data_IF_288796890485
#
_entry.id   IF_288796890485
#
_cell.length_a   1.000
_cell.length_b   1.000
_cell.length_c   1.000
_cell.angle_alpha   90.00
_cell.angle_beta   90.00
_cell.angle_gamma   90.00
#
_symmetry.space_group_name_H-M   'P 1'
#
loop_
_entity.id
_entity.type
_entity.pdbx_description
1 polymer ?
#
# COMPACT_ATOMS: atom_id res chain seq x y z
N UNK A 1 14.62 17.81 12.20
CA UNK A 1 14.38 17.55 12.45
C UNK A 1 13.54 17.44 12.12
N UNK A 2 13.41 17.48 12.00
CA UNK A 2 13.44 16.78 11.73
C UNK A 2 12.03 16.54 11.74
N UNK A 3 11.77 16.56 11.39
CA UNK A 3 11.21 15.76 11.33
C UNK A 3 10.43 15.58 10.84
N UNK A 4 9.50 16.16 10.40
CA UNK A 4 8.91 15.91 10.35
C UNK A 4 8.16 15.56 10.01
N UNK A 5 7.93 14.92 9.48
CA UNK A 5 7.68 14.73 8.80
C UNK A 5 6.09 14.04 8.81
N UNK A 6 5.81 13.68 9.11
CA UNK A 6 4.51 12.93 9.34
C UNK A 6 3.36 13.37 9.27
N UNK A 7 3.52 14.20 8.04
CA UNK A 7 2.04 15.13 7.60
C UNK A 7 1.34 14.00 6.34
N UNK A 8 0.37 13.78 6.82
CA UNK A 8 -0.29 12.58 5.67
C UNK A 8 -0.11 13.09 4.38
N UNK A 9 -0.50 12.60 3.48
CA UNK A 9 -0.59 12.77 2.23
C UNK A 9 -1.73 12.43 1.81
N UNK A 10 -2.45 13.36 1.05
CA UNK A 10 -3.93 12.87 0.17
C UNK A 10 -3.62 12.60 -1.17
N UNK A 11 -4.23 11.11 -1.09
CA UNK A 11 -3.82 10.49 -2.46
C UNK A 11 -5.56 10.87 -2.86
N UNK A 12 -5.85 10.50 -3.81
CA UNK A 12 -6.83 10.22 -5.11
C UNK A 12 -7.22 9.09 -5.13
N UNK A 13 -8.12 8.51 -5.73
CA UNK A 13 -8.15 7.42 -6.15
C UNK A 13 -8.88 7.20 -7.45
N UNK A 14 -8.78 6.40 -8.02
CA UNK A 14 -9.38 6.28 -9.41
C UNK A 14 -10.71 6.88 -9.41
N UNK A 15 -11.99 6.38 -8.24
CA UNK A 15 -13.26 6.51 -8.49
C UNK A 15 -12.90 8.09 -7.99
N UNK A 16 -12.53 8.87 -7.75
CA UNK A 16 -12.41 10.40 -6.92
C UNK A 16 -12.57 10.28 -5.48
N UNK A 17 -12.36 8.90 -4.53
CA UNK A 17 -12.05 9.05 -3.63
C UNK A 17 -10.81 9.36 -3.03
N UNK A 18 -11.00 10.48 -2.00
CA UNK A 18 -9.19 10.85 -1.28
C UNK A 18 -9.24 10.19 -0.01
N UNK A 19 -7.55 9.67 0.30
CA UNK A 19 -7.81 8.87 1.72
C UNK A 19 -6.40 10.21 1.83
N UNK A 20 -6.26 10.14 3.31
CA UNK A 20 -4.57 10.07 3.64
C UNK A 20 -4.08 9.44 4.41
N UNK A 21 -2.54 9.26 3.19
CA UNK A 21 -1.77 7.86 3.66
C UNK A 21 -0.79 8.79 4.04
N UNK A 22 0.26 7.51 5.07
CA UNK A 22 1.26 7.56 5.62
C UNK A 22 1.96 6.17 5.94
N UNK A 23 2.75 6.30 6.35
CA UNK A 23 3.62 4.83 6.72
C UNK A 23 2.76 4.54 8.13
N UNK A 24 2.04 3.16 7.85
CA UNK A 24 1.73 2.43 8.66
C UNK A 24 2.08 2.01 10.61
N UNK A 25 1.16 2.10 11.07
CA UNK A 25 1.79 1.84 12.67
C UNK A 25 2.13 0.92 12.38
N UNK A 26 3.40 0.46 13.59
CA UNK A 26 4.05 -0.95 13.58
C UNK A 26 2.86 -2.53 13.62
N UNK A 27 2.06 -2.37 14.30
CA UNK A 27 1.13 -3.26 14.60
C UNK A 27 0.59 -3.34 12.92
N UNK A 28 0.19 -2.59 12.05
CA UNK A 28 -0.64 -3.15 10.89
C UNK A 28 0.84 -3.22 10.31
N UNK A 29 2.16 -2.56 10.14
CA UNK A 29 2.69 -2.74 9.15
C UNK A 29 3.79 -4.63 9.26
N UNK A 30 3.56 -5.02 10.25
CA UNK A 30 3.83 -6.29 10.43
C UNK A 30 3.10 -7.17 9.74
N UNK A 31 1.67 -6.59 9.74
CA UNK A 31 0.61 -7.54 8.72
C UNK A 31 1.20 -7.17 7.20
N UNK A 32 1.69 -6.57 7.23
CA UNK A 32 1.19 -5.55 5.64
C UNK A 32 2.76 -6.41 5.31
N UNK A 33 3.90 -6.42 6.27
CA UNK A 33 4.72 -6.44 5.12
C UNK A 33 4.85 -8.52 4.91
N UNK A 34 4.82 -9.08 6.16
CA UNK A 34 4.31 -11.03 5.81
C UNK A 34 3.54 -10.83 4.65
N UNK A 35 2.17 -10.13 4.33
CA UNK A 35 1.44 -10.33 2.89
C UNK A 35 2.63 -9.88 1.72
N UNK A 36 3.03 -8.83 1.82
CA UNK A 36 4.16 -8.48 0.83
C UNK A 36 5.32 -9.16 0.57
N UNK A 37 5.95 -9.82 1.50
CA UNK A 37 6.97 -10.66 1.24
C UNK A 37 6.66 -12.24 0.75
N UNK A 38 5.22 -12.23 0.89
CA UNK A 38 4.38 -13.46 0.35
C UNK A 38 4.34 -13.24 -1.37
N UNK A 39 4.72 -12.01 -1.51
CA UNK A 39 3.98 -12.22 -3.06
C UNK A 39 5.17 -11.98 -3.70
N UNK A 40 6.36 -12.44 -3.17
CA UNK A 40 7.41 -13.21 -4.14
C UNK A 40 7.34 -14.52 -4.27
N UNK A 41 6.48 -15.59 -3.46
CA UNK A 41 6.50 -16.88 -3.63
C UNK A 41 5.56 -17.12 -4.44
N UNK A 42 4.77 -15.94 -5.42
CA UNK A 42 3.35 -16.87 -6.04
C UNK A 42 3.91 -15.83 -7.59
N UNK A 43 4.42 -14.82 -7.39
CA UNK A 43 5.42 -14.33 -8.25
C UNK A 43 4.70 -14.36 -9.85
N UNK A 44 4.81 -15.68 -9.98
CA UNK A 44 4.75 -16.57 -11.54
C UNK A 44 3.33 -16.93 -11.69
N UNK A 45 2.10 -16.77 -10.64
CA UNK A 45 0.50 -16.18 -10.44
C UNK A 45 0.32 -15.33 -10.50
N UNK A 46 -0.20 -14.89 -11.79
CA UNK A 46 -0.40 -13.49 -11.63
C UNK A 46 -2.35 -13.24 -10.60
N UNK A 47 -2.79 -14.38 -10.92
CA UNK A 47 -3.88 -13.77 -10.03
C UNK A 47 -3.32 -13.75 -8.41
N UNK A 48 -3.05 -14.83 -7.74
CA UNK A 48 -2.58 -14.88 -6.52
C UNK A 48 -1.72 -13.72 -6.47
N UNK A 49 -1.04 -13.14 -7.44
CA UNK A 49 -0.10 -11.93 -6.72
C UNK A 49 -0.98 -10.73 -6.48
N UNK A 50 -2.15 -11.04 -7.58
CA UNK A 50 -2.96 -9.60 -7.65
C UNK A 50 -3.71 -9.77 -6.55
N UNK A 51 -4.38 -10.93 -6.14
CA UNK A 51 -4.46 -11.41 -4.69
C UNK A 51 -4.24 -10.48 -3.42
N UNK A 52 -2.61 -10.74 -3.42
CA UNK A 52 -1.65 -10.01 -2.36
C UNK A 52 -1.40 -9.09 -2.38
N UNK A 53 -1.70 -8.23 -3.21
CA UNK A 53 -1.64 -7.02 -3.24
C UNK A 53 -2.67 -6.49 -2.86
N UNK A 54 -3.95 -6.78 -3.46
CA UNK A 54 -5.45 -5.99 -2.55
C UNK A 54 -4.94 -6.58 -0.88
N UNK A 55 -5.01 -7.52 -0.67
CA UNK A 55 -4.51 -7.85 0.69
C UNK A 55 -3.76 -6.65 1.43
N UNK A 56 -2.68 -6.34 1.00
CA UNK A 56 -1.69 -5.13 1.24
C UNK A 56 -2.39 -3.92 1.22
N UNK A 57 -2.87 -3.70 0.73
CA UNK A 57 -4.02 -2.38 0.33
C UNK A 57 -5.28 -2.62 1.42
N UNK A 58 -5.98 -3.53 1.37
CA UNK A 58 -7.02 -4.05 2.86
C UNK A 58 -6.29 -3.51 3.92
N UNK A 59 -4.84 -3.99 4.55
CA UNK A 59 -4.18 -4.25 5.77
C UNK A 59 -3.58 -2.63 5.69
N UNK A 60 -3.20 -1.44 4.73
CA UNK A 60 -2.81 -0.23 4.98
C UNK A 60 -4.85 0.47 5.27
N UNK A 61 -5.64 0.20 4.31
CA UNK A 61 -6.77 0.57 4.57
C UNK A 61 -7.52 0.44 6.16
N UNK A 62 -7.20 -0.41 6.81
CA UNK A 62 -7.59 -0.38 8.36
C UNK A 62 -7.00 0.75 8.76
N UNK A 63 -5.83 1.83 8.21
CA UNK A 63 -5.68 3.10 8.85
C UNK A 63 -6.22 4.10 8.39
N UNK A 64 -6.55 3.93 6.61
CA UNK A 64 -6.20 5.04 5.83
C UNK A 64 -8.35 5.27 6.04
N UNK A 65 -8.66 4.41 5.50
CA UNK A 65 -10.20 4.54 5.55
C UNK A 65 -10.66 2.73 5.81
N UNK A 66 -11.05 2.56 6.88
CA UNK A 66 -11.58 1.74 7.49
C UNK A 66 -12.42 0.68 6.89
N UNK A 67 -13.35 1.39 6.33
CA UNK A 67 -14.72 1.19 5.48
C UNK A 67 -14.29 0.05 4.25
N UNK A 68 -13.06 0.52 3.54
CA UNK A 68 -12.66 0.08 2.76
C UNK A 68 -12.28 -1.21 2.71
N UNK A 69 -11.25 -1.42 3.72
CA UNK A 69 -10.26 -2.52 4.20
C UNK A 69 -11.41 -3.72 4.39
N UNK A 70 -12.95 -3.74 4.34
CA UNK A 70 -13.60 -4.65 4.63
C UNK A 70 -14.14 -5.17 2.99
N UNK A 71 -14.10 -4.30 1.81
CA UNK A 71 -14.58 -4.58 0.73
C UNK A 71 -13.63 -4.82 -0.42
N UNK A 72 -13.14 -6.08 -0.30
CA UNK A 72 -12.16 -6.12 -1.11
C UNK A 72 -11.90 -6.37 -2.82
N UNK A 73 -13.77 -6.54 -3.07
CA UNK A 73 -14.10 -6.61 -4.55
C UNK A 73 -14.64 -4.91 -4.79
N UNK A 74 -15.07 -4.40 -3.92
CA UNK A 74 -14.70 -2.58 -4.17
C UNK A 74 -13.54 -2.19 -4.56
N UNK A 75 -12.60 -2.32 -3.81
CA UNK A 75 -10.97 -2.16 -3.81
C UNK A 75 -10.91 -2.44 -5.21
N UNK A 76 -10.54 -4.30 -5.86
CA UNK A 76 -10.54 -4.79 -7.43
C UNK A 76 -10.67 -3.99 -8.06
N UNK A 77 -12.25 -3.12 -7.95
CA UNK A 77 -13.06 -2.51 -8.81
C UNK A 77 -13.02 -1.05 -9.17
N UNK A 78 -12.10 -0.39 -8.10
CA UNK A 78 -11.91 1.10 -8.56
C UNK A 78 -10.76 1.76 -8.23
N UNK A 79 -9.43 0.51 -7.82
CA UNK A 79 -8.08 0.74 -7.84
C UNK A 79 -7.21 -0.05 -9.33
N UNK A 80 -6.45 0.86 -9.73
CA UNK A 80 -5.46 0.42 -10.96
C UNK A 80 -4.01 -0.33 -10.10
N UNK A 81 -3.56 -0.23 -11.09
CA UNK A 81 -2.05 -1.13 -10.65
C UNK A 81 -0.96 0.28 -9.83
N UNK A 82 -0.98 1.32 -10.77
CA UNK A 82 -0.30 2.82 -10.48
C UNK A 82 -0.57 3.12 -8.94
N UNK A 83 -2.05 3.25 -8.86
CA UNK A 83 -2.59 3.36 -7.34
C UNK A 83 -2.50 2.62 -5.92
N UNK A 84 -2.64 1.33 -6.65
CA UNK A 84 -1.93 0.04 -5.98
C UNK A 84 -0.73 0.21 -5.34
N UNK A 85 0.26 0.45 -5.85
CA UNK A 85 1.80 0.63 -6.00
C UNK A 85 1.74 2.30 -5.20
N UNK A 86 1.29 2.74 -5.28
CA UNK A 86 1.74 4.55 -4.37
C UNK A 86 1.10 3.86 -2.81
N UNK A 87 -0.21 3.67 -2.71
CA UNK A 87 -0.25 3.10 -1.48
C UNK A 87 0.86 2.51 -1.08
N UNK A 88 1.37 1.17 -1.36
CA UNK A 88 2.14 0.39 -0.89
C UNK A 88 3.37 1.24 -0.32
N UNK A 89 3.70 2.34 -1.32
CA UNK A 89 4.84 2.96 -1.34
C UNK A 89 4.85 3.72 0.30
N UNK A 90 3.41 4.41 0.21
CA UNK A 90 3.38 4.97 1.32
C UNK A 90 3.13 4.03 2.65
N UNK A 91 2.48 3.20 2.46
CA UNK A 91 2.04 2.28 3.75
C UNK A 91 3.28 1.90 4.17
N UNK A 92 4.36 1.33 3.42
CA UNK A 92 5.84 1.02 4.13
C UNK A 92 6.74 1.95 4.58
N UNK A 93 6.24 2.99 3.99
CA UNK A 93 7.08 4.32 4.52
C UNK A 93 8.33 4.17 3.85
N UNK A 94 8.92 3.70 2.60
CA UNK A 94 9.53 3.71 1.77
C UNK A 94 8.83 3.91 0.39
N UNK A 95 9.81 5.16 -0.55
CA UNK A 95 9.84 4.98 -1.52
C UNK A 95 10.44 3.96 -2.86
N UNK A 96 9.67 3.39 -3.50
CA UNK A 96 10.60 1.84 -3.81
C UNK A 96 11.81 2.18 -4.70
N UNK A 97 11.52 3.17 -5.86
CA UNK A 97 12.20 3.39 -6.45
C UNK A 97 13.33 4.17 -6.46
N UNK A 98 13.02 4.72 -5.21
CA UNK A 98 14.20 5.74 -4.26
C UNK A 98 15.23 4.71 -3.77
N UNK A 99 14.36 3.97 -3.71
CA UNK A 99 15.27 2.96 -2.58
C UNK A 99 16.28 1.99 -3.46
N UNK A 100 15.69 1.55 -4.84
CA UNK A 100 17.01 1.03 -5.59
C UNK A 100 17.82 2.29 -6.25
N UNK A 101 17.16 3.71 -6.69
CA UNK A 101 18.44 4.98 -7.15
C UNK A 101 19.47 5.24 -6.27
N UNK A 102 19.06 5.01 -5.02
CA UNK A 102 19.41 5.47 -3.55
C UNK A 102 20.48 4.38 -3.29
N UNK A 103 20.12 3.04 -3.49
CA UNK A 103 21.13 2.11 -3.48
C UNK A 103 22.12 2.03 -4.16
N UNK A 104 21.92 2.51 -5.51
CA UNK A 104 23.48 2.05 -6.13
C UNK A 104 24.20 3.51 -5.76
N UNK A 105 23.41 4.26 -5.23
CA UNK A 105 24.60 5.19 -5.09
C UNK A 105 26.10 5.12 -4.11
#
# INVERSE_FOLDING_TARGET
MATTINEPKELTLPDGTVIAVRPLKISLLRDFMKTFTSIEEVAEDNDKSMDLLIECVRIAMRQYKPELAEDAAKLEDILDLPTVYQIIEEASGTTMGNQFVGGKN
#
